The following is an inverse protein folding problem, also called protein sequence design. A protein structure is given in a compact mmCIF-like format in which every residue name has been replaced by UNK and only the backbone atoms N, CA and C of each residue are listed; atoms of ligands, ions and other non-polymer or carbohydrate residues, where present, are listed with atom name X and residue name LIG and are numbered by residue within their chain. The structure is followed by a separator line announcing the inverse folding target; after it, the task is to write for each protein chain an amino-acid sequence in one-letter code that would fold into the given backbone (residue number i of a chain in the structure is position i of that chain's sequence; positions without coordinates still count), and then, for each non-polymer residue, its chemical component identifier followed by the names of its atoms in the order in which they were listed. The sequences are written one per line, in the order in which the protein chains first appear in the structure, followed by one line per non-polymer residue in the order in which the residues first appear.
data_IF_183157226843
#
_entry.id   IF_183157226843
#
_cell.length_a   1.000
_cell.length_b   1.000
_cell.length_c   1.000
_cell.angle_alpha   90.00
_cell.angle_beta   90.00
_cell.angle_gamma   90.00
#
_symmetry.space_group_name_H-M   'P 1'
#
loop_
_entity.id
_entity.type
_entity.pdbx_description
1 polymer ?
#
# COMPACT_ATOMS: atom_id res chain seq x y z
N UNK A 1 -10.09 3.71 25.81
CA UNK A 1 -9.88 4.87 24.80
C UNK A 1 -11.70 4.62 24.20
N UNK A 2 -12.16 5.96 23.54
CA UNK A 2 -12.84 6.02 23.49
C UNK A 2 -13.43 5.64 22.20
N UNK A 3 -14.55 4.64 21.59
CA UNK A 3 -14.63 4.44 19.98
C UNK A 3 -13.72 4.93 18.95
N UNK A 4 -14.73 6.19 19.14
CA UNK A 4 -14.29 7.50 18.08
C UNK A 4 -12.71 7.70 18.15
N UNK A 5 -12.02 7.39 18.85
CA UNK A 5 -10.19 7.45 18.72
C UNK A 5 -9.76 7.26 18.40
N UNK A 6 -9.94 5.28 18.45
CA UNK A 6 -9.39 4.35 18.17
C UNK A 6 -9.60 4.40 16.23
N UNK A 7 -11.00 4.81 16.24
CA UNK A 7 -11.41 4.73 14.74
C UNK A 7 -10.60 5.75 13.36
N UNK A 8 -10.00 6.81 14.62
CA UNK A 8 -9.76 8.12 13.83
C UNK A 8 -8.16 7.97 13.66
N UNK A 9 -7.31 7.07 15.06
CA UNK A 9 -6.31 6.76 14.50
C UNK A 9 -6.05 5.52 13.65
N UNK A 10 -6.85 4.85 13.53
CA UNK A 10 -7.15 3.33 12.18
C UNK A 10 -7.26 4.35 10.81
N UNK A 11 -8.09 5.44 10.92
CA UNK A 11 -7.70 6.43 9.48
C UNK A 11 -7.09 6.93 8.98
N UNK A 12 -5.92 7.50 10.03
CA UNK A 12 -4.79 8.22 10.00
C UNK A 12 -3.76 7.10 9.73
N UNK A 13 -3.61 5.96 10.00
CA UNK A 13 -2.68 4.72 9.43
C UNK A 13 -3.47 4.35 7.91
N UNK A 14 -4.72 4.18 7.55
CA UNK A 14 -4.57 3.63 6.29
C UNK A 14 -4.76 4.50 5.52
N UNK A 15 -4.80 6.32 5.76
CA UNK A 15 -4.55 7.01 4.78
C UNK A 15 -2.59 7.57 4.91
N UNK A 16 -1.96 6.60 5.92
CA UNK A 16 -0.56 6.93 5.70
C UNK A 16 -0.24 5.40 4.58
N UNK A 17 -0.73 4.09 4.50
CA UNK A 17 -1.03 3.29 4.09
C UNK A 17 -1.52 3.11 2.49
N UNK A 18 -2.39 4.05 2.18
CA UNK A 18 -2.85 4.60 0.70
C UNK A 18 -1.68 4.69 -0.40
N UNK A 19 -0.63 5.35 -0.32
CA UNK A 19 -0.01 5.32 -1.34
C UNK A 19 1.03 4.42 -1.43
N UNK A 20 0.90 3.29 -0.74
CA UNK A 20 1.50 1.91 -1.29
C UNK A 20 0.63 1.18 -2.00
N UNK A 21 -0.55 1.20 -1.96
CA UNK A 21 -1.55 0.88 -2.89
C UNK A 21 -1.74 1.57 -4.15
N UNK A 22 -1.38 3.18 -4.42
CA UNK A 22 -1.04 3.62 -5.68
C UNK A 22 -0.12 2.79 -6.32
N UNK A 23 1.33 2.83 -5.60
CA UNK A 23 2.63 2.46 -6.48
C UNK A 23 2.24 0.88 -6.51
N UNK A 24 1.77 0.10 -6.15
CA UNK A 24 1.48 -1.15 -6.13
C UNK A 24 0.60 -1.27 -7.35
N UNK A 25 -0.49 -0.70 -7.63
CA UNK A 25 -1.45 -0.16 -8.75
C UNK A 25 -0.35 0.09 -10.07
N UNK A 26 0.56 1.07 -9.70
CA UNK A 26 1.16 1.43 -11.27
C UNK A 26 2.13 0.23 -11.59
N UNK A 27 2.82 -0.06 -10.56
CA UNK A 27 3.60 -1.26 -10.54
C UNK A 27 2.84 -2.62 -11.82
N UNK A 28 1.75 -2.90 -11.27
CA UNK A 28 0.84 -3.66 -11.66
C UNK A 28 0.67 -3.47 -13.06
N UNK A 29 0.14 -2.38 -13.40
CA UNK A 29 0.07 -1.14 -14.95
C UNK A 29 1.34 -1.83 -15.52
N UNK A 30 2.42 -1.60 -15.03
CA UNK A 30 3.84 -1.86 -15.90
C UNK A 30 4.09 -3.16 -16.38
N UNK A 31 4.00 -3.88 -15.35
CA UNK A 31 3.55 -5.46 -15.68
C UNK A 31 3.31 -6.29 -16.18
N UNK A 32 1.72 -5.25 -16.53
CA UNK A 32 0.33 -6.04 -16.71
C UNK A 32 -0.40 -4.75 -17.47
N UNK A 33 0.23 -4.86 -18.74
CA UNK A 33 -0.57 -3.89 -19.56
C UNK A 33 -1.26 -4.37 -19.89
N UNK A 34 -2.89 -3.84 -19.83
CA UNK A 34 -3.85 -4.16 -20.64
C UNK A 34 -4.16 -3.75 -22.20
N UNK A 35 -3.30 -2.70 -22.24
CA UNK A 35 -3.44 -2.30 -23.71
C UNK A 35 -2.09 -2.55 -24.13
N UNK A 36 -1.03 -2.98 -23.88
CA UNK A 36 0.11 -3.50 -24.48
C UNK A 36 0.81 -2.56 -24.56
N UNK A 37 0.83 -1.85 -24.00
CA UNK A 37 1.65 -0.30 -23.46
C UNK A 37 1.36 0.04 -21.79
N UNK A 38 2.40 0.48 -21.15
CA UNK A 38 2.62 0.93 -20.08
C UNK A 38 1.26 2.15 -19.82
N UNK A 39 1.29 2.84 -18.73
CA UNK A 39 0.41 4.09 -18.77
C UNK A 39 1.35 4.94 -19.42
N UNK A 40 3.00 4.91 -19.08
CA UNK A 40 4.28 5.84 -19.12
C UNK A 40 5.15 5.63 -19.48
N UNK A 41 5.78 5.80 -21.07
CA UNK A 41 7.19 5.10 -20.91
C UNK A 41 8.38 4.64 -20.02
N UNK A 42 8.30 5.24 -18.69
CA UNK A 42 8.99 4.91 -18.00
C UNK A 42 8.48 3.85 -17.27
N UNK A 43 7.39 3.36 -17.03
CA UNK A 43 6.47 1.93 -16.32
C UNK A 43 6.72 1.10 -17.57
N UNK A 44 7.72 1.01 -18.55
CA UNK A 44 7.63 0.28 -19.79
C UNK A 44 9.26 -0.54 -19.63
N UNK A 45 9.94 -0.06 -18.50
CA UNK A 45 11.48 -0.33 -18.53
C UNK A 45 10.92 -1.20 -17.29
N UNK A 46 11.01 -2.76 -17.37
CA UNK A 46 10.88 -3.83 -16.59
C UNK A 46 11.38 -3.74 -15.25
N UNK A 47 12.56 -3.11 -14.94
CA UNK A 47 12.96 -2.67 -13.63
C UNK A 47 12.61 -1.78 -12.89
N UNK A 48 11.47 -0.90 -13.25
CA UNK A 48 10.26 0.38 -13.18
C UNK A 48 9.36 -0.35 -12.57
N UNK A 49 9.20 -1.41 -13.44
CA UNK A 49 7.64 -1.70 -13.19
C UNK A 49 7.72 -2.86 -11.96
N UNK A 50 8.72 -3.50 -12.02
CA UNK A 50 9.24 -4.91 -10.96
C UNK A 50 9.70 -3.97 -9.64
N UNK A 51 10.24 -2.73 -9.28
CA UNK A 51 10.77 -1.88 -8.72
C UNK A 51 9.41 -1.18 -7.70
N UNK A 52 8.55 -0.97 -8.48
CA UNK A 52 7.08 -0.29 -7.96
C UNK A 52 6.29 -1.17 -7.28
N UNK A 53 6.03 -2.50 -7.60
CA UNK A 53 5.93 -3.99 -7.15
C UNK A 53 6.00 -3.49 -6.01
N UNK A 54 7.59 -3.94 -5.73
CA UNK A 54 8.71 -4.82 -4.51
C UNK A 54 8.23 -3.29 -3.94
N UNK A 55 8.14 -2.16 -3.98
CA UNK A 55 7.84 -1.18 -3.19
C UNK A 55 6.27 -1.15 -3.00
N UNK A 56 5.21 -1.12 -3.46
CA UNK A 56 4.18 -1.09 -3.60
C UNK A 56 3.69 -1.93 -2.17
N UNK A 57 4.41 -3.73 -2.21
CA UNK A 57 4.10 -5.24 -2.00
C UNK A 57 4.52 -5.08 -0.20
N UNK A 58 5.84 -4.36 0.04
CA UNK A 58 6.44 -3.73 1.04
C UNK A 58 6.08 -2.84 2.03
N UNK A 59 5.63 -1.53 1.13
CA UNK A 59 4.49 -0.73 2.14
C UNK A 59 3.15 -1.11 2.39
N UNK A 60 2.99 -2.04 1.66
CA UNK A 60 1.16 -2.74 1.92
C UNK A 60 1.36 -3.97 3.37
N UNK A 61 2.54 -4.51 2.93
CA UNK A 61 2.84 -5.17 4.54
C UNK A 61 3.12 -4.54 5.99
N UNK A 62 3.77 -3.34 5.19
CA UNK A 62 3.61 -2.28 6.63
C UNK A 62 2.54 -1.78 7.48
N UNK A 63 1.99 -1.42 6.48
CA UNK A 63 0.55 -1.15 6.58
C UNK A 63 -0.06 -2.24 7.20
N UNK A 64 -0.03 -2.93 7.02
CA UNK A 64 -1.13 -4.10 7.41
C UNK A 64 -0.82 -5.13 8.95
N UNK A 65 1.05 -4.70 8.80
CA UNK A 65 1.60 -5.13 10.23
C UNK A 65 1.05 -4.15 11.03
N UNK A 66 1.16 -2.85 10.55
CA UNK A 66 0.86 -1.77 11.70
C UNK A 66 -0.27 -1.75 12.30
N UNK A 67 -1.05 -2.06 11.66
CA UNK A 67 -2.98 -2.26 11.39
C UNK A 67 -3.13 -3.35 12.82
N UNK A 68 -2.43 -4.62 12.26
CA UNK A 68 -2.61 -6.09 13.47
C UNK A 68 -1.53 -5.83 14.83
N UNK A 69 -0.43 -5.25 14.66
CA UNK A 69 0.19 -5.13 15.76
C UNK A 69 -0.79 -3.77 16.74
N UNK A 70 -1.59 -2.76 16.07
CA UNK A 70 -2.59 -2.04 16.97
C UNK A 70 -3.28 -2.91 17.79
N UNK A 71 -3.82 -3.70 16.65
CA UNK A 71 -5.33 -4.14 16.86
C UNK A 71 -4.57 -5.10 18.41
N UNK A 72 -3.81 -5.87 18.24
CA UNK A 72 -3.34 -6.37 19.10
C UNK A 72 -2.89 -5.71 20.21
N UNK A 73 -2.36 -4.43 20.32
CA UNK A 73 -1.99 -3.85 21.87
C UNK A 73 -3.34 -3.13 22.31
N UNK A 74 -4.73 -3.06 21.76
CA UNK A 74 -5.71 -2.72 21.88
C UNK A 74 -6.58 -3.77 22.12
N UNK A 75 -6.23 -4.79 22.30
CA UNK A 75 -7.03 -5.99 22.39
C UNK A 75 -7.01 -6.32 24.24
N UNK A 76 -6.14 -5.27 24.62
CA UNK A 76 -5.47 -6.35 25.83
C UNK A 76 -5.31 -5.13 26.64
N UNK A 77 -6.30 -4.16 26.24
CA UNK A 77 -6.70 -2.86 27.48
C UNK A 77 -8.19 -2.77 27.28
#
# INVERSE_FOLDING_TARGET
MNNKEIDKELLRLMLKAMPGLFFFGLGMNAVFPNTGKALHPVLDIPLVGNVLLAIGILWSLWGLASVIVYKIKNKHE
#
